data_IF_697729375777
#
_entry.id   IF_697729375777
#
_cell.length_a   1.000
_cell.length_b   1.000
_cell.length_c   1.000
_cell.angle_alpha   90.00
_cell.angle_beta   90.00
_cell.angle_gamma   90.00
#
_symmetry.space_group_name_H-M   'P 1'
#
loop_
_entity.id
_entity.type
_entity.pdbx_description
1 polymer ?
#
# COMPACT_ATOMS: atom_id res chain seq x y z
N UNK A 1 -0.86 -13.37 -32.98
CA UNK A 1 -0.73 -12.60 -31.99
C UNK A 1 -1.77 -13.01 -30.75
N UNK A 2 -1.53 -12.87 -29.22
CA UNK A 2 -1.86 -13.08 -28.50
C UNK A 2 -2.41 -11.69 -27.82
N UNK A 3 -4.10 -11.38 -27.88
CA UNK A 3 -4.86 -10.53 -27.65
C UNK A 3 -4.89 -10.59 -26.39
N UNK A 4 -4.40 -11.68 -25.39
CA UNK A 4 -4.97 -11.53 -23.94
C UNK A 4 -3.66 -11.16 -23.10
N UNK A 5 -3.16 -10.35 -23.85
CA UNK A 5 -1.10 -10.24 -22.74
C UNK A 5 -1.36 -9.08 -22.67
N UNK A 6 -2.63 -7.99 -22.74
CA UNK A 6 -2.63 -6.69 -22.18
C UNK A 6 -2.50 -6.54 -21.14
N UNK A 7 -1.97 -6.15 -20.08
CA UNK A 7 -1.52 -5.92 -18.40
C UNK A 7 -2.94 -4.97 -18.33
N UNK A 8 -3.62 -4.79 -17.27
CA UNK A 8 -4.88 -4.10 -17.24
C UNK A 8 -4.24 -2.26 -16.98
N UNK A 9 -4.80 -1.68 -17.56
CA UNK A 9 -4.39 -0.23 -17.37
C UNK A 9 -4.09 0.19 -16.21
N UNK A 10 -4.60 -0.08 -14.73
CA UNK A 10 -4.05 0.32 -13.68
C UNK A 10 -3.20 -0.22 -13.32
N UNK A 11 -2.63 -1.39 -13.72
CA UNK A 11 -1.60 -2.05 -13.15
C UNK A 11 0.31 -0.95 -14.08
N UNK A 12 -0.09 -0.61 -15.11
CA UNK A 12 0.73 -0.12 -15.12
C UNK A 12 0.78 1.32 -15.10
N UNK A 13 -0.14 2.37 -14.78
CA UNK A 13 -0.51 3.39 -13.79
C UNK A 13 0.09 3.07 -12.44
N UNK A 14 -0.23 2.23 -11.59
CA UNK A 14 0.51 1.76 -10.49
C UNK A 14 2.09 1.39 -10.70
N UNK A 15 2.46 0.99 -11.54
CA UNK A 15 4.07 0.96 -12.12
C UNK A 15 4.50 2.40 -11.97
N UNK A 16 3.86 2.83 -12.90
CA UNK A 16 4.14 4.37 -13.29
C UNK A 16 4.31 5.27 -11.58
N UNK A 17 3.14 4.71 -10.69
CA UNK A 17 2.97 6.14 -9.65
C UNK A 17 3.84 5.29 -9.10
N UNK A 18 4.14 4.24 -8.95
CA UNK A 18 5.55 3.64 -7.37
C UNK A 18 7.09 4.19 -7.54
N UNK A 19 7.03 5.07 -9.23
CA UNK A 19 8.26 5.53 -9.03
C UNK A 19 8.28 7.13 -8.46
N UNK A 20 7.50 7.89 -7.65
CA UNK A 20 6.98 8.37 -7.22
C UNK A 20 7.09 8.85 -5.90
N UNK A 21 7.89 9.64 -5.26
CA UNK A 21 7.80 9.66 -3.60
C UNK A 21 6.62 10.10 -2.95
N UNK A 22 5.61 10.36 -3.63
CA UNK A 22 4.07 11.12 -3.11
C UNK A 22 3.59 10.12 -2.96
N UNK A 23 3.35 8.86 -4.07
CA UNK A 23 2.23 7.86 -4.07
C UNK A 23 2.66 7.17 -2.92
N UNK A 24 4.14 7.01 -2.65
CA UNK A 24 4.74 5.85 -1.39
C UNK A 24 4.12 6.91 -0.21
N UNK A 25 4.55 8.16 0.01
CA UNK A 25 3.82 9.00 1.30
C UNK A 25 2.29 8.91 1.51
N UNK A 26 1.63 8.68 0.15
CA UNK A 26 0.47 8.33 0.86
C UNK A 26 0.26 6.65 1.16
N UNK A 27 1.13 5.64 0.64
CA UNK A 27 0.84 4.04 1.13
C UNK A 27 1.16 4.03 2.66
N UNK A 28 2.45 4.90 2.69
CA UNK A 28 2.81 4.94 4.11
C UNK A 28 1.96 5.72 5.13
N UNK A 29 0.85 6.41 4.45
CA UNK A 29 -0.13 6.98 5.63
C UNK A 29 -0.97 5.89 5.69
N UNK A 30 -1.62 4.97 4.82
CA UNK A 30 -2.55 3.91 4.29
C UNK A 30 -1.81 2.72 5.66
N UNK A 31 -0.46 2.83 5.24
CA UNK A 31 -0.02 1.76 6.28
C UNK A 31 -0.24 1.95 8.28
N UNK A 32 0.17 3.27 7.90
CA UNK A 32 0.51 4.07 9.63
C UNK A 32 -1.48 4.16 10.38
N UNK A 33 -2.22 3.61 9.08
CA UNK A 33 -3.97 3.87 9.35
C UNK A 33 -4.39 2.68 9.54
N UNK A 34 -4.00 1.53 8.70
CA UNK A 34 -3.85 0.22 9.06
C UNK A 34 -3.10 -0.15 10.49
N UNK A 35 -2.14 0.58 10.73
CA UNK A 35 -1.26 -0.34 12.28
C UNK A 35 -2.63 0.59 13.65
N UNK A 36 -2.64 1.71 13.33
CA UNK A 36 -4.16 2.42 14.31
C UNK A 36 -5.29 1.73 14.22
N UNK A 37 -6.19 1.19 13.31
CA UNK A 37 -6.61 0.01 13.51
C UNK A 37 -6.58 -1.04 13.69
N UNK A 38 -5.41 -1.63 13.88
CA UNK A 38 -4.97 -2.97 14.59
C UNK A 38 -4.81 -2.62 16.25
N UNK A 39 -4.43 -1.05 16.39
CA UNK A 39 -3.79 -1.46 18.34
C UNK A 39 -5.47 -0.74 18.22
N UNK A 40 -6.39 -0.44 17.46
CA UNK A 40 -7.91 -0.20 18.46
C UNK A 40 -8.69 -1.69 18.75
N UNK A 41 -8.10 -3.06 17.69
CA UNK A 41 -8.66 -3.95 17.94
C UNK A 41 -9.00 -4.74 19.59
N UNK A 42 -7.57 -4.34 20.09
CA UNK A 42 -7.57 -5.26 21.25
C UNK A 42 -8.84 -4.66 22.13
N UNK A 43 -9.30 -3.27 22.17
CA UNK A 43 -9.92 -2.36 23.10
C UNK A 43 -11.59 -2.11 22.09
N UNK A 44 -11.25 -2.50 21.37
CA UNK A 44 -12.91 -1.93 20.76
C UNK A 44 -13.97 -2.60 21.07
N UNK A 45 -15.32 -2.30 21.72
CA UNK A 45 -16.34 -3.08 21.60
C UNK A 45 -16.86 -3.98 20.56
N UNK A 46 -17.38 -5.37 20.81
CA UNK A 46 -17.68 -6.50 19.75
C UNK A 46 -18.47 -5.59 18.11
N UNK A 47 -19.29 -4.72 19.12
CA UNK A 47 -20.50 -4.46 17.33
C UNK A 47 -19.49 -3.34 16.47
N UNK A 48 -17.78 -3.22 16.67
CA UNK A 48 -16.71 -2.52 16.03
C UNK A 48 -16.30 -3.13 15.47
N UNK A 49 -15.86 -4.38 15.97
CA UNK A 49 -14.82 -5.26 15.65
C UNK A 49 -14.56 -5.54 14.29
N UNK A 50 -16.05 -5.55 13.82
CA UNK A 50 -15.85 -5.99 12.15
C UNK A 50 -15.86 -4.94 11.51
N UNK A 51 -16.26 -3.58 11.87
CA UNK A 51 -16.04 -2.46 10.76
C UNK A 51 -14.52 -2.23 10.88
N UNK A 52 -14.00 -2.33 12.19
CA UNK A 52 -12.17 -2.47 11.99
C UNK A 52 -11.73 -3.37 11.10
N UNK A 53 -12.16 -4.84 11.30
CA UNK A 53 -11.29 -5.59 10.56
C UNK A 53 -12.04 -5.41 9.18
N UNK A 54 -12.79 -5.09 8.73
CA UNK A 54 -13.30 -4.97 6.94
C UNK A 54 -12.13 -3.69 6.54
N UNK A 55 -12.03 -2.90 7.27
CA UNK A 55 -11.40 -1.12 7.17
C UNK A 55 -9.74 -2.22 6.84
N UNK A 56 -9.01 -2.71 8.13
CA UNK A 56 -7.99 -3.13 7.97
C UNK A 56 -7.68 -4.06 6.89
N UNK A 57 -8.82 -4.92 6.23
CA UNK A 57 -8.94 -5.89 5.29
C UNK A 57 -8.54 -5.21 4.02
N UNK A 58 -9.12 -4.14 4.16
CA UNK A 58 -9.31 -2.94 2.46
C UNK A 58 -8.00 -2.12 2.46
N UNK A 59 -7.49 -2.11 4.01
CA UNK A 59 -6.05 -1.23 3.37
C UNK A 59 -5.31 -2.21 2.94
N UNK A 60 -4.75 -3.71 3.65
CA UNK A 60 -4.00 -4.57 3.52
C UNK A 60 -4.35 -4.91 1.73
N UNK A 61 -5.49 -4.73 1.04
CA UNK A 61 -5.75 -5.24 0.00
C UNK A 61 -5.07 -3.91 -0.96
N UNK A 62 -5.15 -2.77 -1.08
CA UNK A 62 -4.81 -1.61 -1.35
C UNK A 62 -3.40 -1.74 -1.51
N UNK A 63 -2.65 -1.94 0.13
CA UNK A 63 -1.24 -1.75 0.05
C UNK A 63 -0.76 -3.13 -0.94
N UNK A 64 -0.99 -3.86 -0.45
CA UNK A 64 -0.64 -5.60 -1.40
C UNK A 64 -0.90 -5.23 -3.09
N UNK A 65 -1.93 -4.62 -3.84
CA UNK A 65 -2.46 -4.37 -5.18
C UNK A 65 -1.31 -2.96 -5.77
N UNK A 66 -0.98 -2.02 -4.56
CA UNK A 66 0.49 -1.14 -4.66
C UNK A 66 1.63 -1.68 -5.23
N UNK A 67 1.79 -2.78 -4.52
CA UNK A 67 2.97 -3.33 -4.21
C UNK A 67 4.10 -2.74 -3.08
N UNK A 68 3.55 -2.32 -2.04
CA UNK A 68 4.20 -1.56 -0.93
C UNK A 68 5.28 -1.82 -0.61
N UNK A 69 5.58 -3.19 -0.51
CA UNK A 69 6.80 -3.91 0.32
C UNK A 69 7.39 -3.55 -1.20
N UNK A 70 7.33 -3.83 -1.71
CA UNK A 70 8.56 -3.89 -2.89
C UNK A 70 9.12 -2.52 -2.83
N UNK A 71 8.01 -1.62 -3.01
CA UNK A 71 8.42 0.33 -3.08
C UNK A 71 9.21 0.54 -1.97
N UNK A 72 8.85 -0.17 -0.78
CA UNK A 72 9.54 0.35 0.42
C UNK A 72 11.28 -0.34 0.48
N UNK A 73 11.46 -1.17 -0.24
CA UNK A 73 12.44 -1.69 -0.35
C UNK A 73 13.53 -1.12 -1.83
N UNK A 74 12.50 -0.27 -2.55
CA UNK A 74 13.58 0.32 -3.57
C UNK A 74 14.05 2.00 -3.12
N UNK A 75 12.64 2.58 -2.03
CA UNK A 75 13.01 3.68 -1.35
C UNK A 75 14.28 3.62 -0.03
N UNK A 76 14.57 2.57 0.07
CA UNK A 76 15.24 1.95 1.19
C UNK A 76 16.80 2.19 0.41
N UNK A 77 16.78 1.34 -1.01
CA UNK A 77 17.66 1.37 -1.77
C UNK A 77 18.32 2.72 -2.20
N UNK A 78 17.30 3.72 -2.85
CA UNK A 78 17.55 4.94 -3.21
C UNK A 78 18.57 5.29 -2.10
N UNK A 79 17.60 5.54 -0.76
CA UNK A 79 18.43 6.58 -0.29
C UNK A 79 19.50 5.68 0.38
N UNK A 80 20.02 4.78 0.48
CA UNK A 80 21.35 4.22 1.35
C UNK A 80 22.65 4.43 -0.67
N UNK A 81 21.95 4.68 -1.22
CA UNK A 81 22.71 5.26 -2.60
C UNK A 81 23.07 6.60 -2.80
N UNK A 82 22.68 7.75 -2.02
CA UNK A 82 22.62 8.74 -1.72
C UNK A 82 22.00 9.23 -3.16
N UNK A 83 20.98 8.97 -4.09
CA UNK A 83 20.57 9.59 -5.11
C UNK A 83 19.40 10.42 -4.35
N UNK A 84 19.33 11.48 -5.12
CA UNK A 84 18.07 12.61 -5.21
C UNK A 84 16.82 11.85 -5.58
N UNK A 85 15.57 12.62 -3.99
CA UNK A 85 14.68 11.98 -3.82
C UNK A 85 13.64 12.90 -5.44
#
# INVERSE_FOLDING_TARGET
MNVFNRKHPLEEQVKFLGERDQFLDLLDWLAAGREALIGQLARAPEGRLREISGKIQAYDEILTMCGYQQLLMKRALRQAQGMPQ
#
